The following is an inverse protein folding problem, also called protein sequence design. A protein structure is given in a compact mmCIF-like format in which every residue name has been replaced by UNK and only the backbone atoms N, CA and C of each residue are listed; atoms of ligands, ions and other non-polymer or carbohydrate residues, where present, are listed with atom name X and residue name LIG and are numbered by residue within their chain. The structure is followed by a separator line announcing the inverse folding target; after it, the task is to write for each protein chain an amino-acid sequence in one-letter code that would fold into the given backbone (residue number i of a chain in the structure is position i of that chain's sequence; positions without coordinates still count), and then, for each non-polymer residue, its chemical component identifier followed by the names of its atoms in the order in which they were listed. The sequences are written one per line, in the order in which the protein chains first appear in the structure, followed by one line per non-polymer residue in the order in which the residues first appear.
data_IF_320284597047
#
_entry.id   IF_320284597047
#
_cell.length_a   1.000
_cell.length_b   1.000
_cell.length_c   1.000
_cell.angle_alpha   90.00
_cell.angle_beta   90.00
_cell.angle_gamma   90.00
#
_symmetry.space_group_name_H-M   'P 1'
#
loop_
_entity.id
_entity.type
_entity.pdbx_description
1 polymer ?
#
# COMPACT_ATOMS: atom_id res chain seq x y z
N UNK A 1 -23.97 0.00 0.81
CA UNK A 1 -22.79 -0.75 0.29
C UNK A 1 -22.02 -0.94 1.46
N UNK A 2 -21.33 -2.02 1.51
CA UNK A 2 -20.99 -2.65 2.97
C UNK A 2 -19.57 -1.49 2.76
N UNK A 3 -19.50 -0.67 4.25
CA UNK A 3 -18.48 0.07 4.23
C UNK A 3 -17.17 -0.57 4.53
N UNK A 4 -16.49 -0.72 3.47
CA UNK A 4 -15.01 -1.00 3.95
C UNK A 4 -14.54 0.04 4.44
N UNK A 5 -13.99 0.43 5.60
CA UNK A 5 -13.12 1.23 6.00
C UNK A 5 -11.93 1.06 5.59
N UNK A 6 -11.30 2.06 5.00
CA UNK A 6 -9.79 2.45 4.94
C UNK A 6 -9.17 2.49 6.14
N UNK A 7 -8.08 1.45 6.29
CA UNK A 7 -7.62 1.42 7.81
C UNK A 7 -6.75 2.64 7.51
N UNK A 8 -6.53 3.96 7.90
CA UNK A 8 -5.74 5.10 7.56
C UNK A 8 -4.74 4.74 8.97
N UNK A 9 -3.31 5.45 8.04
CA UNK A 9 -2.68 5.84 9.40
C UNK A 9 -1.33 7.16 8.62
N UNK A 10 -1.01 7.76 9.67
CA UNK A 10 0.18 8.26 9.08
C UNK A 10 1.66 7.71 9.44
N UNK A 11 2.48 7.78 9.19
CA UNK A 11 3.72 7.54 10.28
C UNK A 11 4.65 8.56 10.38
N UNK A 12 6.03 9.15 10.27
CA UNK A 12 6.78 9.83 11.17
C UNK A 12 5.95 11.41 10.27
N UNK A 13 6.52 12.38 10.74
CA UNK A 13 6.20 14.09 10.59
C UNK A 13 6.46 13.90 9.12
N UNK A 14 5.47 14.36 8.09
CA UNK A 14 5.31 15.00 6.89
C UNK A 14 6.75 16.00 6.85
N UNK A 15 7.88 15.48 6.34
CA UNK A 15 9.05 15.94 5.76
C UNK A 15 8.13 17.16 4.68
N UNK A 16 9.03 18.00 4.25
CA UNK A 16 9.00 19.50 3.19
C UNK A 16 8.88 18.76 2.01
N UNK A 17 8.16 19.49 1.05
CA UNK A 17 8.08 18.71 -0.18
C UNK A 17 7.31 17.91 -0.53
N UNK A 18 6.90 17.93 -1.71
CA UNK A 18 5.51 16.91 -2.70
C UNK A 18 6.51 15.31 -2.21
N UNK A 19 7.08 14.40 -2.04
CA UNK A 19 7.31 13.24 -1.77
C UNK A 19 6.90 12.41 -3.06
N UNK A 20 6.31 11.28 -2.38
CA UNK A 20 6.52 10.22 -3.55
C UNK A 20 5.18 9.68 -3.30
N UNK A 21 4.16 9.05 -3.81
CA UNK A 21 2.66 8.40 -3.74
C UNK A 21 3.01 7.07 -4.37
N UNK A 22 2.57 6.18 -3.91
CA UNK A 22 3.05 4.51 -4.45
C UNK A 22 1.47 3.89 -4.30
N UNK A 23 0.67 3.99 -4.94
CA UNK A 23 -0.67 3.07 -4.99
C UNK A 23 -0.49 1.71 -5.85
N UNK A 24 -0.67 0.38 -4.89
CA UNK A 24 -1.02 -0.53 -5.38
C UNK A 24 -2.25 -1.73 -5.49
N UNK A 25 -2.70 -1.78 -6.60
CA UNK A 25 -3.70 -2.92 -6.64
C UNK A 25 -3.60 -4.46 -6.47
N UNK A 26 -3.93 -5.29 -5.78
CA UNK A 26 -3.77 -5.99 -6.02
C UNK A 26 -5.03 -7.47 -6.03
N UNK A 27 -5.40 -8.29 -6.55
CA UNK A 27 -6.35 -9.16 -6.99
C UNK A 27 -5.87 -10.69 -6.83
N UNK A 28 -6.05 -11.58 -5.82
CA UNK A 28 -6.32 -12.43 -5.49
C UNK A 28 -6.70 -13.67 -6.44
N UNK A 29 -6.49 -14.80 -6.77
CA UNK A 29 -7.18 -15.59 -7.80
C UNK A 29 -8.45 -16.88 -6.59
N UNK A 30 -7.88 -16.64 -5.74
CA UNK A 30 -8.67 -17.50 -4.52
C UNK A 30 -9.19 -17.00 -3.31
N UNK A 31 -10.38 -17.43 -2.79
CA UNK A 31 -11.41 -16.28 -1.40
C UNK A 31 -10.53 -17.03 -0.36
N UNK A 32 -9.79 -18.58 -0.69
CA UNK A 32 -9.39 -19.35 0.36
C UNK A 32 -7.83 -18.64 0.97
N UNK A 33 -7.34 -17.68 0.41
CA UNK A 33 -6.00 -17.15 0.00
C UNK A 33 -5.86 -16.39 1.02
N UNK A 34 -7.41 -15.25 0.70
CA UNK A 34 -7.55 -13.94 1.59
C UNK A 34 -7.31 -13.57 3.01
N UNK A 35 -7.52 -14.77 3.63
CA UNK A 35 -7.37 -14.40 5.54
C UNK A 35 -5.51 -14.32 5.47
N UNK A 36 -4.79 -14.96 4.70
CA UNK A 36 -3.42 -15.50 4.75
C UNK A 36 -2.75 -13.90 4.21
N UNK A 37 -3.28 -13.38 2.89
CA UNK A 37 -2.62 -12.16 2.07
C UNK A 37 -3.43 -10.99 3.09
N UNK A 38 -4.28 -11.22 3.75
CA UNK A 38 -4.64 -10.05 4.95
C UNK A 38 -3.80 -10.34 5.92
N UNK A 39 -3.24 -10.95 6.39
CA UNK A 39 -2.32 -11.23 7.17
C UNK A 39 -0.85 -10.58 7.08
N UNK A 40 -0.33 -10.56 5.80
CA UNK A 40 0.30 -10.43 5.54
C UNK A 40 0.85 -8.72 5.13
N UNK A 41 -0.89 -8.75 4.71
CA UNK A 41 -0.82 -7.29 3.98
C UNK A 41 -0.67 -6.02 5.74
N UNK A 42 -1.10 -6.45 6.70
CA UNK A 42 -0.88 -6.35 8.18
C UNK A 42 0.51 -6.29 8.22
N UNK A 43 1.40 -7.39 8.25
CA UNK A 43 2.58 -7.35 8.41
C UNK A 43 3.55 -6.35 7.59
N UNK A 44 3.10 -5.82 6.80
CA UNK A 44 3.59 -4.98 5.86
C UNK A 44 3.34 -3.64 6.11
N UNK A 45 1.90 -3.31 6.52
CA UNK A 45 2.22 -2.19 6.94
C UNK A 45 2.52 -1.80 7.90
N UNK A 46 2.62 -2.76 9.34
CA UNK A 46 3.88 -2.72 10.16
C UNK A 46 5.11 -2.48 9.62
N UNK A 47 5.54 -3.05 8.99
CA UNK A 47 6.77 -2.68 8.39
C UNK A 47 6.84 -1.23 7.78
N UNK A 48 5.94 -1.20 6.93
CA UNK A 48 6.21 0.53 6.35
C UNK A 48 6.09 1.84 7.50
N UNK A 49 5.21 1.06 8.72
CA UNK A 49 4.99 2.14 9.76
C UNK A 49 6.81 2.58 10.28
N UNK A 50 7.50 1.62 10.36
CA UNK A 50 8.81 1.61 10.91
C UNK A 50 10.01 2.21 10.00
N UNK A 51 9.40 2.28 8.39
CA UNK A 51 10.44 2.64 7.53
C UNK A 51 10.41 3.88 7.50
N UNK A 52 12.23 4.44 7.56
CA UNK A 52 12.86 5.44 6.86
C UNK A 52 11.96 6.20 5.90
N UNK A 53 11.83 7.58 5.99
CA UNK A 53 10.74 8.41 4.84
C UNK A 53 9.13 7.75 4.55
N UNK A 54 9.06 6.74 5.52
CA UNK A 54 7.31 6.87 4.97
C UNK A 54 6.49 7.89 5.60
N UNK A 55 5.97 8.67 4.88
CA UNK A 55 4.97 9.54 5.66
C UNK A 55 3.12 9.20 5.83
N UNK A 56 2.91 8.41 5.08
CA UNK A 56 1.58 7.81 5.52
C UNK A 56 0.87 6.52 4.61
N UNK A 57 0.47 5.60 5.06
CA UNK A 57 -0.48 4.43 4.73
C UNK A 57 -1.45 4.11 4.53
N UNK A 58 -2.38 3.73 3.74
CA UNK A 58 -3.85 3.39 3.55
C UNK A 58 -4.05 1.85 3.04
N UNK A 59 -4.54 1.45 3.80
CA UNK A 59 -4.86 -0.09 3.16
C UNK A 59 -6.33 -0.17 2.91
N UNK A 60 -6.87 -0.56 1.70
CA UNK A 60 -8.13 -0.55 1.67
C UNK A 60 -8.72 -2.30 1.39
N UNK A 61 -8.88 -2.86 2.40
CA UNK A 61 -9.22 -4.58 1.94
C UNK A 61 -10.34 -4.78 1.68
N UNK A 62 -10.82 -5.39 0.22
CA UNK A 62 -12.32 -5.84 0.11
C UNK A 62 -12.11 -7.36 0.04
N UNK A 63 -12.13 -8.27 0.68
CA UNK A 63 -11.67 -9.62 0.97
C UNK A 63 -13.34 -10.70 0.33
N UNK A 64 -14.38 -10.21 0.18
CA UNK A 64 -15.38 -10.87 -0.54
C UNK A 64 -15.49 -10.32 -2.50
N UNK A 65 -14.44 -9.20 -2.63
CA UNK A 65 -13.77 -8.96 -3.92
C UNK A 65 -12.59 -9.79 -4.14
N UNK A 66 -12.06 -9.59 -2.98
CA UNK A 66 -10.32 -10.41 -3.05
C UNK A 66 -9.62 -9.57 -3.38
N UNK A 67 -9.70 -7.82 -3.79
CA UNK A 67 -9.26 -6.94 -3.76
C UNK A 67 -8.75 -6.50 -2.33
N UNK A 68 -7.53 -5.73 -2.77
CA UNK A 68 -6.67 -5.25 -1.97
C UNK A 68 -5.97 -3.86 -2.97
N UNK A 69 -6.16 -2.77 -2.31
CA UNK A 69 -5.30 -1.61 -2.62
C UNK A 69 -4.83 -0.45 -1.66
N UNK A 70 -3.71 -0.22 -1.54
CA UNK A 70 -2.72 0.53 -1.16
C UNK A 70 -2.45 1.66 -1.55
N UNK A 71 -2.25 2.40 -0.84
CA UNK A 71 -2.14 3.80 -1.21
C UNK A 71 -0.96 3.98 0.19
N UNK A 72 0.30 4.52 -0.12
CA UNK A 72 1.36 4.89 0.30
C UNK A 72 2.24 6.45 0.38
N UNK A 73 2.66 7.00 0.99
CA UNK A 73 2.92 8.28 0.97
C UNK A 73 4.82 8.11 1.68
N UNK A 74 5.15 8.76 0.53
CA UNK A 74 6.73 8.52 0.99
C UNK A 74 7.58 9.65 0.51
N UNK A 75 9.03 10.28 1.57
CA UNK A 75 9.46 11.65 1.27
C UNK A 75 10.11 11.62 -0.45
N UNK A 76 10.77 10.52 -0.39
CA UNK A 76 11.17 9.97 -2.23
C UNK A 76 11.08 8.56 -2.66
N UNK A 77 12.04 8.55 -3.94
CA UNK A 77 11.81 7.05 -4.53
C UNK A 77 12.76 6.02 -3.55
N UNK A 78 13.58 6.64 -3.31
CA UNK A 78 14.58 6.23 -2.53
C UNK A 78 14.15 5.26 -1.15
N UNK A 79 13.78 6.02 -0.51
CA UNK A 79 12.91 5.34 0.76
C UNK A 79 12.20 4.14 0.07
N UNK A 80 11.33 4.04 -0.54
CA UNK A 80 10.25 3.49 -1.21
C UNK A 80 10.96 1.98 -1.65
N UNK A 81 12.50 2.36 -2.51
CA UNK A 81 12.91 0.98 -2.68
C UNK A 81 13.60 0.41 -1.71
N UNK A 82 14.33 1.41 -0.69
CA UNK A 82 15.11 0.81 0.53
C UNK A 82 13.73 -0.35 1.44
N UNK A 83 12.71 -0.08 1.82
CA UNK A 83 10.98 -0.03 2.25
C UNK A 83 11.28 -1.55 1.62
N UNK A 84 10.67 -2.02 -0.27
CA UNK A 84 10.32 -3.07 -0.81
C UNK A 84 11.44 -4.09 -0.68
N UNK A 85 12.77 -4.16 -0.88
CA UNK A 85 13.58 -4.69 -0.72
C UNK A 85 13.93 -5.27 0.76
N UNK A 86 13.10 -5.16 2.19
CA UNK A 86 13.37 -5.75 2.93
C UNK A 86 12.44 -6.18 3.64
N UNK A 87 12.32 -7.47 4.27
CA UNK A 87 11.13 -8.21 4.66
C UNK A 87 10.57 -7.44 6.17
N UNK A 88 8.91 -7.85 6.19
CA UNK A 88 8.02 -8.88 5.39
C UNK A 88 7.85 -8.91 3.71
N UNK A 89 8.01 -7.60 3.76
CA UNK A 89 7.40 -6.93 2.18
C UNK A 89 8.12 -7.81 0.86
N UNK A 90 9.45 -8.23 0.94
CA UNK A 90 10.07 -8.73 -0.21
C UNK A 90 9.79 -10.45 -0.28
N UNK A 91 9.48 -11.00 1.05
CA UNK A 91 8.85 -11.94 1.58
C UNK A 91 7.73 -12.96 0.42
N UNK A 92 6.41 -11.68 1.77
CA UNK A 92 5.20 -11.44 0.83
C UNK A 92 5.37 -11.26 -0.72
N UNK A 93 6.00 -10.26 -1.53
CA UNK A 93 5.65 -10.41 -3.27
C UNK A 93 6.51 -11.47 -3.48
N UNK A 94 6.80 -12.08 -3.58
CA UNK A 94 7.80 -13.72 -3.38
C UNK A 94 6.49 -14.77 -3.51
N UNK A 95 6.00 -14.94 -2.45
CA UNK A 95 5.02 -16.07 -2.39
C UNK A 95 3.68 -15.83 -2.86
N UNK A 96 3.44 -14.73 -2.81
CA UNK A 96 1.88 -14.24 -3.73
C UNK A 96 2.02 -14.23 -5.33
N UNK A 97 2.98 -14.12 -5.74
CA UNK A 97 3.39 -13.27 -7.30
C UNK A 97 2.82 -14.25 -8.12
N UNK A 98 2.31 -15.47 -7.95
CA UNK A 98 1.44 -16.73 -8.41
C UNK A 98 -0.14 -17.09 -8.59
N UNK A 99 -0.16 -16.32 -7.28
CA UNK A 99 -1.54 -16.55 -6.61
C UNK A 99 -2.33 -15.19 -6.91
N UNK A 100 -1.83 -13.90 -7.19
CA UNK A 100 -2.64 -12.94 -7.85
C UNK A 100 -2.81 -13.32 -9.32
N UNK A 101 -4.22 -12.91 -9.24
CA UNK A 101 -5.04 -12.42 -10.54
C UNK A 101 -4.70 -11.30 -11.78
N UNK A 102 -4.10 -10.44 -10.67
CA UNK A 102 -4.03 -8.85 -11.31
C UNK A 102 -3.36 -8.29 -10.13
N UNK A 103 -1.94 -7.02 -11.05
CA UNK A 103 -1.00 -6.37 -10.01
C UNK A 103 -0.89 -5.92 -10.91
N UNK A 104 -1.35 -4.38 -9.90
CA UNK A 104 -0.65 -3.07 -10.70
C UNK A 104 0.15 -2.01 -9.52
N UNK A 105 1.31 -1.95 -9.95
CA UNK A 105 2.03 -0.50 -9.03
C UNK A 105 2.36 0.49 -9.61
N UNK A 106 2.04 1.71 -8.83
CA UNK A 106 2.67 2.96 -9.91
C UNK A 106 2.88 4.16 -9.37
N UNK A 107 3.52 4.68 -9.25
CA UNK A 107 4.08 6.25 -8.53
C UNK A 107 3.95 7.09 -9.29
N UNK A 108 3.52 8.32 -8.20
CA UNK A 108 2.99 9.69 -8.75
C UNK A 108 3.43 10.90 -7.45
N UNK A 109 4.07 11.38 -8.20
CA UNK A 109 4.50 12.91 -7.24
C UNK A 109 3.32 13.00 -6.41
N UNK A 110 3.95 13.28 -5.09
CA UNK A 110 2.92 14.06 -4.17
C UNK A 110 2.81 15.66 -4.25
N UNK A 111 1.63 16.06 -3.48
CA UNK A 111 1.38 17.35 -3.26
C UNK A 111 1.90 17.94 -1.62
N UNK A 112 2.70 19.04 -2.00
CA UNK A 112 3.39 19.18 -0.72
C UNK A 112 1.81 19.79 0.48
N UNK A 113 2.36 19.05 1.56
CA UNK A 113 1.55 19.21 2.80
C UNK A 113 -0.01 18.71 2.39
N UNK A 114 -0.22 17.63 1.39
CA UNK A 114 -1.49 17.14 1.46
C UNK A 114 -1.29 15.80 1.32
N UNK A 115 -2.15 14.79 2.82
CA UNK A 115 -1.69 13.69 2.87
C UNK A 115 -2.62 12.74 2.02
N UNK A 116 -2.20 11.87 0.75
CA UNK A 116 -2.92 11.23 -0.08
C UNK A 116 -3.90 10.19 0.47
N UNK A 117 -5.43 10.08 -0.07
CA UNK A 117 -6.36 9.38 0.26
C UNK A 117 -6.49 8.41 -0.48
N UNK A 118 -7.00 7.26 -0.01
CA UNK A 118 -7.55 6.20 -1.18
C UNK A 118 -8.64 6.59 -2.48
N UNK A 119 -9.42 7.46 -1.66
CA UNK A 119 -10.19 8.06 -3.08
C UNK A 119 -8.99 8.86 -4.18
N UNK A 120 -8.20 9.86 -3.78
CA UNK A 120 -7.52 10.45 -4.43
C UNK A 120 -6.52 9.53 -5.10
N UNK A 121 -6.16 8.33 -4.72
CA UNK A 121 -5.54 7.57 -5.17
C UNK A 121 -6.07 6.70 -6.30
N UNK A 122 -7.91 6.49 -5.77
CA UNK A 122 -7.99 5.84 -6.59
C UNK A 122 -8.53 6.37 -8.15
N UNK A 123 -8.49 8.18 -8.04
CA UNK A 123 -8.54 9.02 -9.28
C UNK A 123 -6.76 9.05 -9.99
N UNK A 124 -6.12 8.67 -9.70
CA UNK A 124 -4.88 8.37 -9.94
C UNK A 124 -4.36 7.52 -10.76
N UNK A 125 -5.33 6.30 -10.17
CA UNK A 125 -5.27 4.76 -11.23
C UNK A 125 -6.05 4.85 -12.13
N UNK A 126 -7.52 5.72 -12.31
CA UNK A 126 -8.23 5.54 -13.47
C UNK A 126 -7.23 5.56 -14.90
#
# INVERSE_FOLDING_TARGET
MPVIPDLPWTAAPVADGPGVVVVTHLHLRRFRDVPAFFRDSLAIRAQAMGAPGARSLYLRAQPLARHFTTVSWWDDDAAVHAFVRTDPHRAAMRRWRSEMREFSNRSHPGTPGVVPTVQTAAALSA
#
